data_IF_660799829643
#
_entry.id   IF_660799829643
#
_cell.length_a   1.000
_cell.length_b   1.000
_cell.length_c   1.000
_cell.angle_alpha   90.00
_cell.angle_beta   90.00
_cell.angle_gamma   90.00
#
_symmetry.space_group_name_H-M   'P 1'
#
loop_
_entity.id
_entity.type
_entity.pdbx_description
1 polymer ?
#
# COMPACT_ATOMS: atom_id res chain seq x y z
N UNK A 1 13.32 11.68 15.84
CA UNK A 1 13.11 10.54 16.66
C UNK A 1 12.25 9.37 15.49
N UNK A 2 10.94 10.02 15.42
CA UNK A 2 9.97 8.97 14.90
C UNK A 2 10.85 8.67 13.27
N UNK A 3 11.71 9.38 12.92
CA UNK A 3 11.90 9.19 11.44
C UNK A 3 13.04 8.02 10.86
N UNK A 4 13.84 8.12 12.38
CA UNK A 4 14.96 6.47 12.59
C UNK A 4 14.30 5.72 12.88
N UNK A 5 12.95 5.20 13.59
CA UNK A 5 12.22 4.53 14.01
C UNK A 5 11.73 3.88 12.97
N UNK A 6 11.00 4.51 11.80
CA UNK A 6 10.20 4.15 11.03
C UNK A 6 11.79 3.57 10.03
N UNK A 7 12.63 3.62 9.89
CA UNK A 7 13.75 3.20 8.99
C UNK A 7 14.09 1.47 9.49
N UNK A 8 14.35 1.67 11.04
CA UNK A 8 14.46 0.43 11.80
C UNK A 8 13.11 -0.27 11.68
N UNK A 9 12.03 -0.21 11.48
CA UNK A 9 10.94 -1.22 11.13
C UNK A 9 11.61 -1.83 10.00
N UNK A 10 11.40 -1.12 8.96
CA UNK A 10 11.65 -1.41 7.40
C UNK A 10 13.42 -1.97 6.85
N UNK A 11 13.78 -1.73 8.17
CA UNK A 11 15.31 -2.60 8.06
C UNK A 11 14.88 -3.98 8.25
N UNK A 12 14.16 -3.77 9.70
CA UNK A 12 13.66 -5.32 10.28
C UNK A 12 13.05 -6.14 9.30
N UNK A 13 11.95 -5.32 8.94
CA UNK A 13 11.32 -6.17 7.86
C UNK A 13 11.96 -6.99 6.27
N UNK A 14 12.98 -6.02 6.26
CA UNK A 14 13.78 -6.71 5.02
C UNK A 14 15.25 -7.47 5.18
N UNK A 15 14.88 -7.63 6.97
CA UNK A 15 16.04 -8.97 8.24
C UNK A 15 17.88 -8.07 7.86
N UNK A 16 17.70 -6.82 7.72
CA UNK A 16 19.31 -5.97 8.07
C UNK A 16 19.95 -6.88 9.36
N UNK A 17 20.77 -7.18 9.58
CA UNK A 17 21.52 -7.78 10.95
C UNK A 17 21.97 -6.88 11.89
N UNK A 18 22.13 -5.66 11.65
CA UNK A 18 21.79 -4.50 12.24
C UNK A 18 21.22 -3.41 12.89
N UNK A 19 19.70 -3.64 12.63
CA UNK A 19 18.56 -3.00 12.37
C UNK A 19 18.33 -1.96 13.81
N UNK A 20 18.86 -2.12 15.13
CA UNK A 20 18.51 -2.16 15.93
C UNK A 20 19.88 -0.45 16.59
N UNK A 21 20.58 -1.14 15.70
CA UNK A 21 21.65 0.27 15.99
C UNK A 21 21.51 1.25 15.19
N UNK A 22 20.76 1.12 14.08
CA UNK A 22 21.26 2.32 12.60
C UNK A 22 20.68 3.61 12.87
N UNK A 23 21.38 4.63 12.81
CA UNK A 23 20.99 5.85 12.72
C UNK A 23 21.61 6.07 11.19
N UNK A 24 20.71 7.60 10.72
CA UNK A 24 20.96 7.92 9.33
C UNK A 24 21.67 9.20 9.64
N UNK A 25 21.87 9.69 10.33
CA UNK A 25 23.15 10.79 10.86
C UNK A 25 24.47 10.42 10.57
N UNK A 26 24.86 9.05 10.96
CA UNK A 26 26.30 8.33 10.32
C UNK A 26 25.98 7.56 9.00
N UNK A 27 26.40 8.63 8.25
CA UNK A 27 27.06 8.40 6.88
C UNK A 27 27.44 6.62 6.46
N UNK A 28 28.35 6.25 7.15
CA UNK A 28 28.65 4.36 7.28
C UNK A 28 27.98 4.05 7.49
N UNK A 29 27.16 4.32 8.30
CA UNK A 29 25.56 3.00 8.21
C UNK A 29 24.84 3.08 7.28
N UNK A 30 24.80 4.30 6.73
CA UNK A 30 23.61 3.99 5.41
C UNK A 30 24.70 3.57 4.31
N UNK A 31 25.74 4.17 4.21
CA UNK A 31 26.52 3.54 3.36
C UNK A 31 26.29 1.95 3.35
N UNK A 32 26.98 1.08 4.31
CA UNK A 32 26.78 -0.20 4.81
C UNK A 32 25.50 -0.85 4.36
N UNK A 33 24.02 -0.13 4.68
CA UNK A 33 23.21 -0.42 4.43
C UNK A 33 22.76 -0.39 2.79
N UNK A 34 22.85 0.33 2.51
CA UNK A 34 23.53 0.47 0.57
C UNK A 34 23.91 -0.79 -0.03
N UNK A 35 25.31 -0.94 0.24
CA UNK A 35 26.12 -2.18 -0.05
C UNK A 35 25.21 -3.35 -0.22
N UNK A 36 24.70 -3.60 1.54
CA UNK A 36 23.98 -4.81 1.75
C UNK A 36 22.16 -5.22 1.36
N UNK A 37 21.80 -3.79 0.40
CA UNK A 37 20.80 -3.67 -0.05
C UNK A 37 21.25 -4.73 -1.40
N UNK A 38 22.19 -3.86 -2.12
CA UNK A 38 22.72 -4.02 -3.29
C UNK A 38 22.66 -5.41 -3.52
N UNK A 39 23.92 -5.95 -2.21
CA UNK A 39 24.47 -7.28 -2.66
C UNK A 39 23.08 -8.41 -2.37
N UNK A 40 21.90 -8.20 -1.84
CA UNK A 40 21.17 -8.57 -1.10
C UNK A 40 19.66 -9.25 -2.13
N UNK A 41 19.31 -7.58 -2.42
CA UNK A 41 17.77 -7.81 -3.21
C UNK A 41 17.88 -6.99 -4.63
N UNK A 42 18.49 -5.85 -4.30
CA UNK A 42 18.68 -5.02 -5.67
C UNK A 42 19.58 -5.45 -6.20
N UNK A 43 20.56 -6.08 -6.55
CA UNK A 43 21.11 -6.61 -7.65
C UNK A 43 21.27 -5.95 -8.86
N UNK A 44 21.18 -4.75 -9.02
CA UNK A 44 21.36 -3.68 -10.51
C UNK A 44 22.59 -3.78 -11.02
N UNK A 45 23.24 -3.36 -9.88
CA UNK A 45 24.93 -3.43 -10.99
C UNK A 45 26.04 -4.64 -10.77
N UNK A 46 26.20 -4.73 -11.89
CA UNK A 46 27.16 -6.08 -11.94
C UNK A 46 28.08 -5.91 -10.69
N UNK A 47 28.52 -7.51 -10.69
CA UNK A 47 29.42 -7.47 -9.00
C UNK A 47 30.50 -6.65 -9.40
N UNK A 48 31.11 -6.34 -10.69
CA UNK A 48 32.56 -5.77 -10.40
C UNK A 48 32.27 -4.11 -10.40
N UNK A 49 31.39 -3.34 -10.73
CA UNK A 49 31.28 -2.05 -10.04
C UNK A 49 30.67 -1.66 -8.88
N UNK A 50 30.63 -3.23 -7.35
CA UNK A 50 29.86 -2.47 -6.71
C UNK A 50 31.26 -2.25 -6.00
N UNK A 51 30.69 -0.58 -5.49
CA UNK A 51 31.89 -0.25 -4.54
C UNK A 51 31.36 -0.97 -3.16
N UNK A 52 32.44 -1.90 -2.78
CA UNK A 52 32.13 -2.13 -1.12
C UNK A 52 33.38 -1.13 0.16
N UNK A 53 33.67 -0.74 -0.38
CA UNK A 53 34.61 0.36 0.47
C UNK A 53 34.02 1.56 1.09
N UNK A 54 33.75 1.65 2.30
CA UNK A 54 32.58 2.55 2.45
C UNK A 54 33.52 4.12 3.10
N UNK A 55 34.38 3.96 3.43
CA UNK A 55 35.20 4.97 3.40
C UNK A 55 36.07 5.92 2.08
N UNK A 56 35.63 5.26 0.94
CA UNK A 56 36.63 5.45 0.02
C UNK A 56 36.04 6.97 -0.77
N UNK A 57 36.65 7.85 -0.90
CA UNK A 57 36.33 9.21 -1.16
C UNK A 57 35.98 9.26 -3.12
N UNK A 58 35.66 7.84 -3.95
CA UNK A 58 35.26 7.36 -4.48
C UNK A 58 33.30 7.50 -4.51
N UNK A 59 32.74 7.28 -3.34
CA UNK A 59 31.69 6.67 -2.53
C UNK A 59 30.67 7.48 -3.50
N UNK A 60 31.00 8.72 -3.19
CA UNK A 60 29.69 10.21 -4.21
C UNK A 60 29.61 9.90 -5.00
N UNK A 61 30.53 9.82 -6.24
CA UNK A 61 30.42 9.13 -7.94
C UNK A 61 29.67 8.13 -7.71
N UNK A 62 30.52 6.96 -7.24
CA UNK A 62 29.14 5.64 -7.24
C UNK A 62 28.06 5.77 -7.10
N UNK A 63 27.53 6.47 -6.17
CA UNK A 63 26.20 6.91 -5.21
C UNK A 63 25.52 7.26 -6.49
N UNK A 64 26.24 8.54 -7.49
CA UNK A 64 25.19 9.11 -8.31
C UNK A 64 25.17 8.03 -9.47
N UNK A 65 25.97 7.45 -9.82
CA UNK A 65 25.28 6.48 -11.01
C UNK A 65 25.01 5.51 -10.26
N UNK A 66 24.97 4.78 -9.52
CA UNK A 66 23.65 3.98 -8.75
C UNK A 66 22.27 4.72 -8.38
N UNK A 67 22.20 6.15 -8.20
CA UNK A 67 20.58 6.41 -8.00
C UNK A 67 20.71 6.84 -9.79
N UNK A 68 21.01 6.75 -10.46
CA UNK A 68 20.85 7.56 -11.71
C UNK A 68 19.93 5.94 -12.91
N UNK A 69 21.02 4.57 -12.56
CA UNK A 69 20.38 3.36 -13.03
C UNK A 69 19.39 3.16 -12.07
N UNK A 70 18.77 3.27 -10.78
CA UNK A 70 18.12 2.92 -10.35
C UNK A 70 16.67 4.16 -10.36
N UNK A 71 17.07 5.01 -11.09
CA UNK A 71 16.02 6.53 -10.99
C UNK A 71 15.23 7.05 -10.27
N UNK A 72 16.28 6.47 -8.95
CA UNK A 72 15.92 7.65 -8.21
C UNK A 72 15.40 9.07 -7.81
N UNK A 73 14.63 9.61 -7.25
CA UNK A 73 14.16 10.91 -7.51
C UNK A 73 14.66 11.66 -6.29
N UNK A 74 15.15 10.76 -4.87
CA UNK A 74 16.46 11.93 -4.38
C UNK A 74 17.81 11.78 -4.71
N UNK A 75 18.41 12.55 -3.69
CA UNK A 75 19.86 13.20 -3.62
C UNK A 75 20.42 12.79 -2.30
N UNK A 76 21.60 12.93 -2.49
CA UNK A 76 22.50 12.74 -0.83
C UNK A 76 21.86 13.83 0.36
N UNK A 77 21.57 14.95 -0.47
CA UNK A 77 21.29 16.03 0.67
C UNK A 77 20.06 15.85 1.78
N UNK A 78 19.01 14.50 1.22
CA UNK A 78 18.06 14.09 2.13
C UNK A 78 17.96 12.50 2.13
N UNK A 79 19.69 12.14 2.83
CA UNK A 79 19.59 10.66 3.20
C UNK A 79 18.79 9.97 3.92
N UNK A 80 17.93 10.10 4.33
CA UNK A 80 16.55 9.67 4.68
C UNK A 80 16.00 8.84 3.69
N UNK A 81 14.83 10.11 2.89
CA UNK A 81 14.18 9.94 1.47
C UNK A 81 14.89 9.05 0.94
N UNK A 82 16.29 9.09 0.34
CA UNK A 82 16.69 8.17 -0.20
C UNK A 82 16.66 6.88 0.16
N UNK A 83 16.90 6.58 1.59
CA UNK A 83 17.25 5.40 2.04
C UNK A 83 15.61 4.81 2.46
N UNK A 84 14.92 5.44 2.36
CA UNK A 84 13.25 5.19 2.68
C UNK A 84 13.15 4.55 1.49
N UNK A 85 13.33 5.37 0.04
CA UNK A 85 12.74 5.13 -1.28
C UNK A 85 13.60 3.79 -1.72
N UNK A 86 14.78 3.70 -1.16
CA UNK A 86 15.72 2.25 -1.19
C UNK A 86 14.90 1.19 -0.87
N UNK A 87 14.87 1.03 0.35
CA UNK A 87 14.08 0.33 1.26
C UNK A 87 13.04 -0.05 0.59
N UNK A 88 12.20 0.74 0.35
CA UNK A 88 10.46 0.32 -0.30
C UNK A 88 10.67 -0.04 -1.16
N UNK A 89 11.74 0.33 -2.00
CA UNK A 89 11.87 -0.41 -3.44
C UNK A 89 12.50 -2.34 -3.51
N UNK A 90 13.17 -2.35 -2.48
CA UNK A 90 13.71 -3.79 -2.27
C UNK A 90 12.54 -4.41 -1.37
N UNK A 91 11.79 -3.59 -0.42
CA UNK A 91 10.78 -4.31 -0.05
C UNK A 91 9.72 -5.46 -1.18
N UNK A 92 9.62 -3.94 -1.88
CA UNK A 92 8.95 -4.13 -3.41
C UNK A 92 9.43 -5.37 -4.01
N UNK A 93 10.72 -5.51 -4.34
CA UNK A 93 11.48 -6.30 -4.74
C UNK A 93 11.33 -7.52 -4.15
N UNK A 94 11.61 -8.01 -3.31
CA UNK A 94 11.62 -9.34 -2.37
C UNK A 94 9.62 -9.58 -2.14
N UNK A 95 8.82 -8.77 -2.52
CA UNK A 95 7.68 -9.14 -2.12
C UNK A 95 7.65 -9.58 -3.56
N UNK A 96 7.50 -8.81 -4.69
CA UNK A 96 7.45 -9.67 -6.19
C UNK A 96 8.58 -11.03 -6.41
N UNK A 97 9.14 -11.04 -5.71
CA UNK A 97 10.47 -11.96 -5.67
C UNK A 97 9.62 -13.91 -5.38
N UNK A 98 8.86 -13.17 -3.91
CA UNK A 98 8.71 -14.07 -3.27
C UNK A 98 7.29 -14.67 -4.38
N UNK A 99 6.36 -13.66 -4.52
CA UNK A 99 5.04 -14.15 -5.33
C UNK A 99 5.60 -14.59 -6.78
N UNK A 100 6.69 -14.13 -7.29
CA UNK A 100 7.16 -15.09 -8.38
C UNK A 100 7.79 -16.29 -7.90
N UNK A 101 8.49 -16.81 -6.73
CA UNK A 101 8.49 -18.20 -6.10
C UNK A 101 7.26 -18.67 -6.19
N UNK A 102 6.11 -18.31 -5.11
CA UNK A 102 4.49 -18.89 -5.04
C UNK A 102 3.81 -19.30 -6.73
N UNK A 103 4.17 -18.56 -7.91
CA UNK A 103 3.42 -18.56 -9.09
C UNK A 103 5.01 -19.46 -9.80
N UNK A 104 6.16 -20.12 -9.48
CA UNK A 104 6.68 -20.87 -10.08
C UNK A 104 6.42 -22.18 -10.11
N UNK A 105 5.94 -22.48 -8.86
CA UNK A 105 5.19 -23.92 -8.07
C UNK A 105 3.46 -23.93 -8.64
N UNK A 106 3.24 -22.77 -9.69
CA UNK A 106 1.74 -23.29 -10.12
C UNK A 106 2.12 -23.08 -11.67
N UNK A 107 3.50 -22.90 -12.45
CA UNK A 107 3.81 -23.06 -13.39
C UNK A 107 3.11 -23.53 -14.74
N UNK A 108 1.51 -24.12 -14.57
CA UNK A 108 0.89 -24.56 -15.73
C UNK A 108 -0.59 -23.79 -15.49
N UNK A 109 -0.47 -22.20 -16.50
CA UNK A 109 -0.74 -21.81 -17.07
C UNK A 109 -0.79 -20.54 -17.51
N UNK A 110 -0.71 -20.36 -18.56
CA UNK A 110 -0.35 -18.51 -19.09
C UNK A 110 -1.80 -18.16 -18.16
N UNK A 111 -1.56 -16.50 -17.93
CA UNK A 111 -2.26 -15.41 -18.91
C UNK A 111 -2.28 -14.28 -18.02
N UNK A 112 -1.88 -13.50 -18.92
CA UNK A 112 -1.84 -12.14 -18.79
C UNK A 112 -3.01 -11.15 -17.96
N UNK A 113 -2.65 -11.20 -16.57
CA UNK A 113 -3.78 -10.76 -15.38
C UNK A 113 -2.92 -9.92 -15.41
N UNK A 114 -3.65 -8.49 -15.28
CA UNK A 114 -4.43 -7.63 -14.82
C UNK A 114 -5.43 -7.48 -13.42
N UNK A 115 -5.41 -7.21 -12.56
CA UNK A 115 -6.43 -7.30 -11.16
C UNK A 115 -7.65 -7.24 -11.65
N UNK A 116 -8.36 -8.28 -12.66
CA UNK A 116 -9.31 -8.43 -12.86
C UNK A 116 -10.03 -9.96 -12.00
N UNK A 117 -9.63 -10.58 -11.94
CA UNK A 117 -9.61 -11.31 -10.70
C UNK A 117 -10.52 -11.62 -9.57
N UNK A 118 -10.66 -10.28 -8.96
CA UNK A 118 -11.63 -10.17 -8.05
C UNK A 118 -12.60 -10.30 -8.30
N UNK A 119 -13.60 -10.52 -9.16
CA UNK A 119 -14.84 -10.72 -10.06
C UNK A 119 -15.08 -11.90 -10.97
N UNK A 120 -14.16 -12.53 -11.12
CA UNK A 120 -14.49 -13.84 -11.73
C UNK A 120 -15.46 -14.34 -11.35
N UNK A 121 -15.69 -14.63 -9.85
CA UNK A 121 -16.30 -15.59 -9.41
C UNK A 121 -17.55 -15.21 -8.97
N UNK A 122 -17.65 -13.57 -10.04
CA UNK A 122 -19.47 -12.94 -9.67
C UNK A 122 -20.33 -13.36 -10.99
N UNK A 123 -21.09 -14.26 -10.56
CA UNK A 123 -22.01 -14.23 -11.47
C UNK A 123 -23.36 -13.67 -11.47
N UNK A 124 -22.77 -12.72 -12.63
CA UNK A 124 -24.33 -11.93 -12.98
C UNK A 124 -25.45 -12.06 -13.17
N UNK A 125 -26.22 -14.03 -13.46
CA UNK A 125 -27.00 -14.31 -13.45
C UNK A 125 -27.57 -15.13 -12.54
N UNK A 126 -26.52 -15.15 -11.29
CA UNK A 126 -26.98 -16.06 -9.96
C UNK A 126 -28.12 -15.49 -9.47
N UNK A 127 -29.29 -16.32 -9.04
CA UNK A 127 -30.08 -15.39 -7.99
C UNK A 127 -29.90 -14.92 -6.86
N UNK A 128 -28.79 -14.76 -6.44
CA UNK A 128 -28.14 -13.94 -4.92
C UNK A 128 -27.65 -12.78 -5.43
N UNK A 129 -26.92 -12.65 -6.65
CA UNK A 129 -26.81 -11.39 -7.39
C UNK A 129 -28.43 -10.20 -7.53
N UNK A 130 -29.08 -11.24 -8.49
CA UNK A 130 -30.76 -10.33 -8.66
C UNK A 130 -31.49 -9.99 -7.49
N UNK A 131 -31.16 -10.78 -6.07
CA UNK A 131 -32.09 -10.51 -5.16
C UNK A 131 -31.47 -9.26 -4.19
N UNK A 132 -29.91 -8.68 -4.24
CA UNK A 132 -29.63 -8.22 -3.88
C UNK A 132 -29.26 -6.94 -4.37
N UNK A 133 -29.20 -6.62 -5.96
CA UNK A 133 -29.72 -5.71 -6.55
C UNK A 133 -31.03 -5.14 -6.28
N UNK A 134 -31.56 -6.04 -6.22
CA UNK A 134 -33.37 -6.08 -5.94
C UNK A 134 -33.52 -5.06 -4.36
N UNK A 135 -32.47 -5.41 -3.56
CA UNK A 135 -32.66 -4.97 -2.32
C UNK A 135 -31.55 -3.51 -2.32
N UNK A 136 -30.70 -3.50 -2.99
CA UNK A 136 -30.18 -2.14 -3.11
C UNK A 136 -31.12 -1.05 -3.84
N UNK A 137 -31.75 -1.22 -4.34
CA UNK A 137 -32.77 -0.82 -5.82
C UNK A 137 -33.97 -0.30 -4.55
N UNK A 138 -34.33 -0.99 -4.09
CA UNK A 138 -35.45 -0.75 -2.31
C UNK A 138 -34.79 0.33 -1.42
N UNK A 139 -33.62 0.41 -1.15
CA UNK A 139 -33.07 0.87 -0.17
C UNK A 139 -32.92 2.49 -1.11
N UNK A 140 -32.25 2.41 -1.84
CA UNK A 140 -31.99 3.86 -2.73
C UNK A 140 -33.71 4.22 -3.49
N UNK A 141 -34.49 3.57 -3.35
CA UNK A 141 -35.46 4.06 -3.72
C UNK A 141 -36.07 3.82 -5.65
N UNK A 142 -34.90 3.32 -5.97
CA UNK A 142 -35.07 3.24 -7.31
C UNK A 142 -36.20 2.50 -8.36
N UNK A 143 -37.05 3.23 -8.85
CA UNK A 143 -37.84 1.82 -10.16
C UNK A 143 -37.11 0.99 -10.29
N UNK A 144 -38.23 -0.36 -10.43
CA UNK A 144 -37.41 -1.39 -10.57
C UNK A 144 -37.43 -1.83 -12.44
N UNK A 145 -36.67 -2.62 -12.32
CA UNK A 145 -36.31 -2.25 -14.06
C UNK A 145 -36.65 -4.21 -14.32
N UNK A 146 -37.53 -4.43 -15.74
CA UNK A 146 -36.73 -5.94 -15.96
C UNK A 146 -35.45 -6.33 -16.21
N UNK A 147 -34.27 -5.48 -16.90
CA UNK A 147 -32.90 -5.91 -16.59
C UNK A 147 -32.32 -5.53 -15.51
N UNK A 148 -31.73 -6.39 -14.53
CA UNK A 148 -30.98 -6.26 -13.52
C UNK A 148 -29.72 -5.54 -14.03
N UNK A 149 -29.09 -5.36 -15.02
CA UNK A 149 -27.66 -4.63 -15.49
C UNK A 149 -28.18 -3.09 -15.49
N UNK A 150 -29.21 -3.23 -16.03
CA UNK A 150 -29.49 -1.33 -16.54
C UNK A 150 -29.62 -1.13 -14.84
N UNK A 151 -30.30 -1.85 -14.03
CA UNK A 151 -31.27 -1.54 -12.37
C UNK A 151 -29.87 -1.33 -11.30
N UNK A 152 -28.62 -1.93 -11.85
CA UNK A 152 -27.30 -1.66 -11.04
C UNK A 152 -26.64 -0.95 -11.72
N UNK A 153 -26.70 -0.94 -12.91
CA UNK A 153 -25.53 0.51 -13.61
C UNK A 153 -26.68 1.49 -13.16
N UNK A 154 -27.91 1.84 -13.03
CA UNK A 154 -28.91 2.97 -12.01
C UNK A 154 -28.32 3.30 -10.38
N UNK A 155 -28.35 2.00 -9.57
CA UNK A 155 -27.33 2.23 -8.27
C UNK A 155 -26.15 2.61 -8.50
N UNK A 156 -25.41 2.48 -9.47
CA UNK A 156 -24.19 2.93 -9.13
C UNK A 156 -23.84 4.22 -9.52
N UNK A 157 -24.87 5.15 -10.10
CA UNK A 157 -25.24 6.22 -10.58
C UNK A 157 -25.15 6.98 -9.72
N UNK A 158 -26.54 6.63 -8.95
CA UNK A 158 -27.04 6.84 -7.63
C UNK A 158 -26.18 7.37 -6.65
N UNK A 159 -25.29 6.58 -6.74
CA UNK A 159 -24.63 6.14 -5.42
C UNK A 159 -23.12 7.23 -5.61
N UNK A 160 -22.69 6.78 -7.21
CA UNK A 160 -21.69 8.09 -7.28
C UNK A 160 -22.10 9.86 -7.26
N UNK A 161 -23.61 10.33 -7.55
CA UNK A 161 -23.66 11.48 -7.54
C UNK A 161 -24.53 11.93 -5.81
N UNK A 162 -24.53 10.90 -4.68
CA UNK A 162 -24.77 10.63 -3.60
C UNK A 162 -23.37 11.03 -2.87
N UNK A 163 -22.24 10.35 -3.27
CA UNK A 163 -21.02 10.47 -2.87
C UNK A 163 -20.44 11.87 -3.83
N UNK A 164 -20.90 12.42 -4.94
CA UNK A 164 -20.28 13.09 -5.50
C UNK A 164 -19.95 14.34 -4.06
N UNK A 165 -18.46 15.08 -4.10
CA UNK A 165 -18.10 16.04 -2.94
C UNK A 165 -19.26 17.35 -3.03
N UNK A 166 -19.53 17.85 -4.21
CA UNK A 166 -20.49 18.76 -4.23
C UNK A 166 -22.23 18.59 -2.81
N UNK A 167 -22.50 17.57 -3.49
CA UNK A 167 -23.46 17.14 -2.76
C UNK A 167 -23.28 16.39 -1.28
N UNK A 168 -22.11 16.12 -0.96
CA UNK A 168 -21.61 16.16 0.53
C UNK A 168 -21.32 17.03 1.12
N UNK A 169 -20.76 18.12 0.62
CA UNK A 169 -20.70 19.69 1.07
C UNK A 169 -21.80 20.20 1.37
N UNK A 170 -23.03 20.00 0.48
CA UNK A 170 -24.17 20.65 0.67
C UNK A 170 -25.06 19.75 1.52
N UNK A 171 -24.93 18.47 1.82
CA UNK A 171 -25.42 17.67 3.29
C UNK A 171 -24.97 18.15 4.23
N UNK A 172 -23.32 18.23 4.26
CA UNK A 172 -22.82 18.42 5.70
C UNK A 172 -23.25 19.86 5.52
N UNK A 173 -23.55 21.02 5.70
CA UNK A 173 -24.22 22.20 5.00
C UNK A 173 -25.50 22.53 5.80
N UNK A 174 -26.50 21.59 5.52
CA UNK A 174 -27.94 21.39 5.27
C UNK A 174 -28.53 20.93 6.87
N UNK A 175 -27.52 19.58 6.93
CA UNK A 175 -28.22 18.61 8.38
C UNK A 175 -26.74 18.75 9.66
N UNK A 176 -25.35 19.38 9.13
CA UNK A 176 -24.61 19.44 9.92
C UNK A 176 -23.65 18.15 9.41
N UNK A 177 -22.27 18.70 9.92
CA UNK A 177 -21.36 17.15 10.29
C UNK A 177 -22.43 16.37 11.84
N UNK A 178 -23.25 15.99 11.84
CA UNK A 178 -23.31 15.42 13.54
C UNK A 178 -22.40 14.18 13.13
N UNK A 179 -21.16 14.42 13.98
CA UNK A 179 -20.35 13.75 14.69
C UNK A 179 -21.08 12.29 15.00
N UNK A 180 -21.07 11.63 14.91
CA UNK A 180 -21.53 10.33 15.52
C UNK A 180 -20.83 10.23 16.42
N UNK A 181 -21.57 10.89 17.54
CA UNK A 181 -20.48 11.02 19.09
C UNK A 181 -20.33 9.38 19.23
N UNK A 182 -18.68 9.65 19.42
CA UNK A 182 -18.15 8.58 19.52
C UNK A 182 -18.40 7.86 21.07
N UNK A 183 -19.26 6.27 20.89
CA UNK A 183 -20.63 5.95 21.90
C UNK A 183 -19.73 6.16 23.04
N UNK A 184 -20.30 6.58 24.13
CA UNK A 184 -19.58 6.77 25.19
C UNK A 184 -20.01 5.29 26.02
N UNK A 185 -18.66 4.59 26.82
CA UNK A 185 -18.76 3.64 27.94
C UNK A 185 -20.47 3.68 28.02
N UNK A 186 -20.57 4.81 28.96
CA UNK A 186 -22.29 4.84 29.40
C UNK A 186 -23.21 4.54 28.61
N UNK A 187 -23.09 4.82 27.15
CA UNK A 187 -24.42 4.64 26.10
C UNK A 187 -24.59 2.81 26.01
N UNK A 188 -23.16 2.35 26.36
CA UNK A 188 -23.33 0.77 25.78
C UNK A 188 -24.33 0.14 27.17
N UNK A 189 -24.91 -0.66 27.04
CA UNK A 189 -25.00 -1.76 27.96
C UNK A 189 -24.27 -3.19 27.96
N UNK A 190 -22.95 -3.17 28.71
CA UNK A 190 -22.32 -3.51 29.06
C UNK A 190 -22.13 -5.16 29.52
N UNK A 191 -23.53 -5.31 30.08
CA UNK A 191 -24.07 -6.42 30.71
C UNK A 191 -23.20 -6.48 32.06
N UNK A 192 -22.04 -5.63 32.41
CA UNK A 192 -22.09 -6.16 33.85
C UNK A 192 -21.27 -4.90 34.72
N UNK A 193 -21.35 -4.68 35.56
CA UNK A 193 -21.61 -3.07 36.44
C UNK A 193 -19.67 -3.16 37.38
N UNK A 194 -18.91 -2.57 36.82
CA UNK A 194 -17.68 -2.26 37.76
C UNK A 194 -18.45 -1.30 38.47
N UNK A 195 -18.14 -1.31 39.85
CA UNK A 195 -17.98 -0.66 41.01
C UNK A 195 -16.45 -0.18 41.47
N UNK A 196 -16.08 0.75 41.32
CA UNK A 196 -14.90 1.54 41.53
C UNK A 196 -13.67 0.32 42.54
#
# INVERSE_FOLDING_TARGET
MLANERLRFKLRSVNYPVYDVFDVSDLENVRNVIVWLEDRIIRVLPAETRLRDVQSAEWANYLNKYLQVIKCPYNESNSWAMLDWLLSKALLLEYNSTQNAQHKNLSEKSDSNLPTEAFSNININSNEFKENVLKMAKLLQIPNHPDIRTLFKAICLVIEQKLEVNVLNNAIKEYGTSKVDMLKLDDVCLGFSVND
#
